data_IF_904562896424
#
_entry.id   IF_904562896424
#
_cell.length_a   1.000
_cell.length_b   1.000
_cell.length_c   1.000
_cell.angle_alpha   90.00
_cell.angle_beta   90.00
_cell.angle_gamma   90.00
#
_symmetry.space_group_name_H-M   'P 1'
#
loop_
_entity.id
_entity.type
_entity.pdbx_description
1 polymer ?
#
# COMPACT_ATOMS: atom_id res chain seq x y z
N UNK A 1 -32.72 36.43 29.12
CA UNK A 1 -31.45 36.38 28.32
C UNK A 1 -31.79 35.47 27.53
N UNK A 2 -31.46 35.11 25.98
CA UNK A 2 -31.08 34.15 25.15
C UNK A 2 -30.12 33.05 25.70
N UNK A 3 -30.36 32.10 26.29
CA UNK A 3 -29.48 30.54 26.22
C UNK A 3 -28.34 30.90 25.49
N UNK A 4 -27.15 31.30 25.88
CA UNK A 4 -25.60 31.04 25.15
C UNK A 4 -25.53 29.38 24.36
N UNK A 5 -25.37 29.57 23.17
CA UNK A 5 -25.42 28.56 22.56
C UNK A 5 -24.47 27.90 22.94
N UNK A 6 -23.91 26.63 23.00
CA UNK A 6 -23.25 25.68 24.17
C UNK A 6 -22.16 25.73 22.76
N UNK A 7 -20.79 26.02 23.24
CA UNK A 7 -19.52 25.50 22.30
C UNK A 7 -19.96 24.18 21.81
N UNK A 8 -20.22 22.88 22.35
CA UNK A 8 -20.43 21.73 21.82
C UNK A 8 -21.34 21.43 20.76
N UNK A 9 -22.27 22.77 20.60
CA UNK A 9 -23.14 22.83 19.18
C UNK A 9 -22.81 23.24 17.95
N UNK A 10 -21.34 23.10 18.01
CA UNK A 10 -20.70 24.72 16.83
C UNK A 10 -20.22 23.10 15.71
N UNK A 11 -20.27 22.33 15.68
CA UNK A 11 -20.41 21.41 14.56
C UNK A 11 -21.03 21.75 13.55
N UNK A 12 -20.50 21.31 12.24
CA UNK A 12 -21.73 21.20 11.51
C UNK A 12 -23.05 20.52 11.51
N UNK A 13 -24.27 20.89 11.48
CA UNK A 13 -25.18 21.14 11.35
C UNK A 13 -25.46 19.15 10.42
N UNK A 14 -26.34 18.48 11.30
CA UNK A 14 -26.70 17.62 10.22
C UNK A 14 -28.18 17.77 9.56
N UNK A 15 -27.66 18.44 8.47
CA UNK A 15 -28.48 18.69 7.38
C UNK A 15 -28.60 18.67 6.29
N UNK A 16 -28.19 17.62 5.23
CA UNK A 16 -27.90 17.38 3.99
C UNK A 16 -28.91 17.12 2.97
N UNK A 17 -28.28 17.93 1.64
CA UNK A 17 -29.02 17.71 0.65
C UNK A 17 -29.54 16.70 0.22
N UNK A 18 -30.62 15.98 -0.41
CA UNK A 18 -31.05 14.98 -0.90
C UNK A 18 -29.87 14.39 -2.02
N UNK A 19 -29.78 13.23 -1.86
CA UNK A 19 -28.78 13.03 -3.38
C UNK A 19 -29.48 12.37 -4.86
N UNK A 20 -28.96 12.95 -5.57
CA UNK A 20 -29.58 13.21 -6.92
C UNK A 20 -28.79 12.23 -7.74
N UNK A 21 -29.37 12.35 -8.79
CA UNK A 21 -28.50 11.80 -10.25
C UNK A 21 -27.21 12.28 -10.84
N UNK A 22 -27.38 13.92 -10.16
CA UNK A 22 -26.10 14.39 -10.52
C UNK A 22 -25.25 14.96 -9.34
N UNK A 23 -25.56 14.16 -8.33
CA UNK A 23 -24.30 14.11 -7.36
C UNK A 23 -23.31 13.86 -7.69
N UNK A 24 -21.88 14.55 -7.42
CA UNK A 24 -20.39 13.62 -7.35
C UNK A 24 -19.76 13.35 -6.49
N UNK A 25 -19.10 12.31 -6.82
CA UNK A 25 -18.22 11.72 -5.48
C UNK A 25 -17.92 13.03 -4.23
N UNK A 26 -17.18 13.52 -4.53
CA UNK A 26 -16.86 14.29 -3.77
C UNK A 26 -18.22 15.49 -2.88
N UNK A 27 -19.34 15.37 -3.61
CA UNK A 27 -20.11 15.89 -3.18
C UNK A 27 -21.33 15.01 -2.15
N UNK A 28 -21.16 13.69 -2.15
CA UNK A 28 -21.59 12.96 -1.69
C UNK A 28 -20.73 12.28 -0.49
N UNK A 29 -19.10 12.39 -0.66
CA UNK A 29 -18.46 12.22 0.28
C UNK A 29 -18.47 13.31 1.66
N UNK A 30 -18.58 14.59 1.06
CA UNK A 30 -18.25 15.83 1.77
C UNK A 30 -19.68 16.09 2.19
N UNK A 31 -20.49 15.47 1.89
CA UNK A 31 -21.88 16.50 2.25
C UNK A 31 -23.09 15.27 3.08
N UNK A 32 -22.85 13.97 2.66
CA UNK A 32 -24.02 12.98 3.16
C UNK A 32 -22.99 11.73 4.15
N UNK A 33 -21.94 12.05 4.19
CA UNK A 33 -21.11 11.48 5.11
C UNK A 33 -20.61 11.84 6.45
N UNK A 34 -21.65 12.13 7.34
CA UNK A 34 -21.76 12.82 8.14
C UNK A 34 -21.80 12.80 9.79
N UNK A 35 -21.78 11.46 9.98
CA UNK A 35 -21.66 10.77 10.99
C UNK A 35 -21.03 9.20 10.98
N UNK A 36 -20.30 8.53 11.78
CA UNK A 36 -19.71 7.34 12.32
C UNK A 36 -18.91 7.17 11.19
N UNK A 37 -18.53 5.81 11.18
CA UNK A 37 -17.73 5.52 9.95
C UNK A 37 -17.72 5.97 8.40
N UNK A 38 -18.71 6.88 8.35
CA UNK A 38 -19.28 7.41 7.21
C UNK A 38 -18.19 8.63 6.88
N UNK A 39 -18.36 9.41 8.00
CA UNK A 39 -18.10 10.36 8.32
C UNK A 39 -16.11 9.95 8.84
N UNK A 40 -15.73 9.00 8.91
CA UNK A 40 -14.45 8.47 9.02
C UNK A 40 -13.73 8.26 7.71
N UNK A 41 -14.82 7.66 6.78
CA UNK A 41 -14.08 7.90 5.63
C UNK A 41 -13.97 9.28 4.58
N UNK A 42 -14.77 10.10 4.80
CA UNK A 42 -14.74 11.55 4.35
C UNK A 42 -13.68 11.59 4.78
N UNK A 43 -13.45 11.94 6.29
CA UNK A 43 -12.14 12.49 6.85
C UNK A 43 -11.21 11.18 6.29
N UNK A 44 -10.68 10.22 6.23
CA UNK A 44 -9.70 9.36 5.12
C UNK A 44 -9.59 10.07 4.09
N UNK A 45 -10.50 10.49 3.06
CA UNK A 45 -10.55 10.68 1.94
C UNK A 45 -9.88 12.74 2.30
N UNK A 46 -10.11 13.20 3.13
CA UNK A 46 -10.05 14.84 3.12
C UNK A 46 -8.25 14.82 3.27
N UNK A 47 -8.06 13.52 4.33
CA UNK A 47 -6.77 13.10 5.16
C UNK A 47 -5.99 13.00 3.70
N UNK A 48 -6.29 12.24 2.90
CA UNK A 48 -5.31 11.77 1.88
C UNK A 48 -5.55 12.92 0.89
N UNK A 49 -6.39 13.42 0.66
CA UNK A 49 -6.53 14.72 -0.45
C UNK A 49 -5.60 15.91 0.09
N UNK A 50 -5.61 16.40 1.05
CA UNK A 50 -5.65 17.63 1.23
C UNK A 50 -4.30 17.79 2.16
N UNK A 51 -3.57 16.96 2.42
CA UNK A 51 -2.14 16.57 3.34
C UNK A 51 -1.28 15.32 2.80
N UNK A 52 -1.82 14.21 2.89
CA UNK A 52 -1.02 13.20 2.39
C UNK A 52 -0.39 13.29 0.88
N UNK A 53 -1.31 13.72 -0.17
CA UNK A 53 -0.87 14.22 -1.11
C UNK A 53 -0.16 15.93 -1.73
N UNK A 54 0.02 16.45 -0.75
CA UNK A 54 1.17 17.32 -0.61
C UNK A 54 2.39 17.09 -1.18
N UNK A 55 3.31 18.01 -1.80
CA UNK A 55 4.03 17.65 -2.88
C UNK A 55 5.57 16.91 -2.11
N UNK A 56 5.89 17.75 -1.01
CA UNK A 56 6.80 17.39 -0.14
C UNK A 56 6.91 16.01 0.59
N UNK A 57 4.99 15.83 0.66
CA UNK A 57 4.94 14.42 1.08
C UNK A 57 5.18 13.12 0.52
N UNK A 58 5.73 11.60 1.30
CA UNK A 58 6.12 10.76 0.41
C UNK A 58 4.94 9.36 1.04
N UNK A 59 4.43 9.36 0.16
CA UNK A 59 3.23 7.92 0.38
C UNK A 59 3.28 7.02 0.40
N UNK A 60 3.88 5.94 1.34
CA UNK A 60 3.65 4.40 1.63
C UNK A 60 2.34 3.36 1.95
N UNK A 61 1.91 2.93 0.86
CA UNK A 61 0.99 2.21 1.29
C UNK A 61 1.33 0.54 1.56
N UNK A 62 0.52 0.25 2.27
CA UNK A 62 0.21 -1.16 3.12
C UNK A 62 -0.67 -2.19 1.93
N UNK A 63 -0.76 -3.45 1.85
CA UNK A 63 -2.25 -4.04 1.18
C UNK A 63 -2.19 -5.21 2.05
N UNK A 64 -2.91 -5.85 2.32
CA UNK A 64 -3.54 -7.11 3.33
C UNK A 64 -4.67 -7.22 2.37
N UNK A 65 -5.40 -8.55 2.70
CA UNK A 65 -6.28 -9.32 2.41
C UNK A 65 -6.30 -9.61 1.03
N UNK A 66 -7.34 -9.96 0.38
CA UNK A 66 -7.65 -10.21 -1.18
C UNK A 66 -8.15 -9.24 -2.17
N UNK A 67 -7.49 -8.08 -1.65
CA UNK A 67 -7.44 -6.54 -2.77
C UNK A 67 -7.32 -6.95 -4.35
N UNK A 68 -6.43 -7.77 -5.30
CA UNK A 68 -5.98 -7.46 -6.36
C UNK A 68 -6.85 -8.42 -6.60
N UNK A 69 -7.03 -9.87 -6.26
CA UNK A 69 -8.07 -10.63 -7.29
C UNK A 69 -9.48 -10.28 -7.11
N UNK A 70 -9.79 -9.64 -5.98
CA UNK A 70 -11.13 -8.93 -5.67
C UNK A 70 -11.19 -7.60 -7.34
N UNK A 71 -10.04 -7.49 -7.79
CA UNK A 71 -9.82 -6.08 -9.20
C UNK A 71 -9.61 -5.16 -8.67
N UNK A 72 -9.49 -4.70 -7.26
CA UNK A 72 -8.71 -3.70 -6.92
C UNK A 72 -7.55 -3.24 -6.96
N UNK A 73 -6.67 -3.87 -7.86
CA UNK A 73 -5.41 -3.75 -8.49
C UNK A 73 -5.63 -2.67 -9.76
N UNK A 74 -6.61 -3.13 -10.39
CA UNK A 74 -6.67 -2.31 -11.53
C UNK A 74 -8.12 -1.36 -11.70
N UNK A 75 -8.92 -1.07 -11.07
CA UNK A 75 -10.02 -0.50 -10.30
C UNK A 75 -9.55 0.69 -9.54
N UNK A 76 -8.38 0.51 -8.60
CA UNK A 76 -8.00 1.67 -7.74
C UNK A 76 -6.67 2.00 -7.34
N UNK A 77 -6.09 0.83 -7.38
CA UNK A 77 -4.56 0.71 -6.92
C UNK A 77 -3.47 1.26 -8.38
N UNK A 78 -3.93 1.03 -9.26
CA UNK A 78 -3.17 1.50 -11.01
C UNK A 78 -3.58 3.14 -11.17
N UNK A 79 -4.20 3.36 -11.03
CA UNK A 79 -5.20 5.03 -10.97
C UNK A 79 -4.48 5.49 -10.00
N UNK A 80 -4.06 5.21 -8.71
CA UNK A 80 -3.29 5.65 -7.79
C UNK A 80 -1.66 6.27 -8.06
N UNK A 81 -1.01 5.15 -8.58
CA UNK A 81 0.12 4.91 -8.90
C UNK A 81 0.41 5.77 -10.44
N UNK A 82 -0.57 5.83 -11.12
CA UNK A 82 -0.79 6.35 -12.34
C UNK A 82 -0.22 7.97 -12.28
N UNK A 83 -1.77 8.72 -10.79
CA UNK A 83 -1.53 9.80 -10.55
C UNK A 83 -0.56 10.04 -9.40
N UNK A 84 0.47 9.37 -9.40
CA UNK A 84 1.53 9.48 -8.44
C UNK A 84 1.52 9.91 -7.15
N UNK A 85 0.38 9.00 -6.87
CA UNK A 85 -0.19 9.18 -5.17
C UNK A 85 0.23 8.12 -4.47
N UNK A 86 0.82 7.39 -4.86
CA UNK A 86 1.56 6.08 -4.42
C UNK A 86 2.71 5.97 -4.68
N UNK A 87 3.98 6.66 -3.55
CA UNK A 87 5.32 6.47 -4.06
C UNK A 87 6.05 4.89 -3.62
N UNK A 88 5.26 4.35 -2.52
CA UNK A 88 5.90 2.65 -2.61
C UNK A 88 5.24 2.19 -1.61
N UNK A 89 5.57 0.82 -2.02
CA UNK A 89 3.91 -0.39 -1.49
C UNK A 89 5.01 -1.40 -0.33
N UNK A 90 4.51 -1.77 0.29
CA UNK A 90 4.45 -3.25 0.84
C UNK A 90 3.32 -3.86 1.18
N UNK A 91 3.05 -5.08 0.54
CA UNK A 91 2.42 -6.36 0.23
C UNK A 91 2.11 -7.63 0.57
N UNK A 92 1.18 -8.48 1.23
CA UNK A 92 1.33 -9.71 0.92
C UNK A 92 2.02 -10.34 -0.40
N UNK A 93 2.48 -11.44 -0.49
CA UNK A 93 2.82 -11.73 -1.46
C UNK A 93 1.74 -12.47 -2.50
N UNK A 94 0.46 -13.17 -1.62
CA UNK A 94 -0.85 -13.30 -2.21
C UNK A 94 -1.44 -12.60 -2.72
N UNK A 95 -1.59 -11.06 -2.91
CA UNK A 95 -1.96 -10.31 -3.67
C UNK A 95 -0.78 -9.86 -5.31
N UNK A 96 0.56 -10.16 -5.21
CA UNK A 96 1.21 -9.27 -6.01
C UNK A 96 1.40 -10.83 -6.94
N UNK A 97 1.24 -12.25 -6.48
CA UNK A 97 0.76 -13.38 -7.28
C UNK A 97 -0.72 -13.51 -7.40
N UNK A 98 -1.69 -12.94 -7.07
CA UNK A 98 -3.13 -12.93 -7.63
C UNK A 98 -3.00 -11.79 -8.52
N UNK A 99 -2.64 -10.75 -8.87
CA UNK A 99 -1.94 -9.81 -9.28
C UNK A 99 -1.48 -10.02 -10.60
N UNK A 100 -0.59 -11.18 -10.75
CA UNK A 100 0.18 -11.63 -11.80
C UNK A 100 -0.79 -12.24 -12.87
N UNK A 101 -1.80 -13.15 -12.49
CA UNK A 101 -3.11 -13.77 -13.47
C UNK A 101 -3.47 -12.72 -14.64
N UNK A 102 -3.76 -11.64 -14.50
CA UNK A 102 -4.66 -10.73 -15.27
C UNK A 102 -3.41 -10.29 -15.90
N UNK A 103 -2.32 -9.87 -15.06
CA UNK A 103 -1.14 -8.99 -16.59
C UNK A 103 -0.68 -10.66 -17.10
N UNK A 104 -0.69 -11.81 -17.35
CA UNK A 104 -0.55 -13.09 -18.07
C UNK A 104 -1.65 -13.02 -18.79
N UNK A 105 -2.61 -12.80 -18.80
CA UNK A 105 -3.87 -13.08 -19.77
C UNK A 105 -5.24 -13.84 -19.18
N UNK A 106 -4.75 -14.40 -18.03
CA UNK A 106 -5.55 -15.16 -16.97
C UNK A 106 -6.78 -14.52 -16.93
N UNK A 107 -7.91 -15.00 -16.48
CA UNK A 107 -9.36 -14.38 -15.75
C UNK A 107 -9.39 -15.04 -13.99
N UNK A 108 -10.39 -14.18 -13.52
CA UNK A 108 -10.96 -14.58 -12.20
C UNK A 108 -12.29 -13.90 -12.11
N UNK A 109 -13.40 -14.67 -11.79
CA UNK A 109 -14.70 -14.74 -11.51
C UNK A 109 -15.08 -14.69 -10.91
N UNK A 110 -16.41 -13.19 -10.84
CA UNK A 110 -17.09 -13.25 -9.56
C UNK A 110 -18.16 -14.86 -9.07
N UNK A 111 -18.17 -14.90 -8.20
CA UNK A 111 -18.64 -16.46 -7.43
C UNK A 111 -19.80 -16.26 -6.44
N UNK A 112 -20.08 -17.14 -6.14
CA UNK A 112 -20.86 -16.71 -4.92
C UNK A 112 -20.39 -17.98 -3.63
N UNK A 113 -20.07 -17.19 -2.31
CA UNK A 113 -19.28 -17.70 -1.23
C UNK A 113 -20.43 -19.13 -0.63
N UNK A 114 -21.41 -18.93 -0.76
CA UNK A 114 -22.44 -20.31 -0.20
C UNK A 114 -22.26 -21.73 -1.42
N UNK A 115 -21.37 -21.45 -2.37
CA UNK A 115 -21.38 -23.07 -3.19
C UNK A 115 -20.35 -23.82 -2.16
N UNK A 116 -20.70 -24.96 -2.35
CA UNK A 116 -20.27 -26.21 -1.73
C UNK A 116 -18.24 -26.51 -2.22
N UNK A 117 -17.74 -26.30 -1.30
CA UNK A 117 -16.09 -26.45 -1.41
C UNK A 117 -16.62 -28.24 -2.41
N UNK A 118 -16.65 -29.23 -1.90
CA UNK A 118 -16.86 -30.31 -2.63
C UNK A 118 -17.20 -30.28 -4.02
N UNK A 119 -18.28 -29.65 -4.34
CA UNK A 119 -18.60 -29.39 -6.01
C UNK A 119 -17.37 -28.42 -6.41
N UNK A 120 -16.68 -27.48 -6.20
CA UNK A 120 -15.88 -26.75 -6.55
C UNK A 120 -14.52 -27.34 -6.59
N UNK A 121 -14.15 -28.33 -5.83
CA UNK A 121 -13.09 -29.35 -5.81
C UNK A 121 -13.11 -30.12 -7.19
N UNK A 122 -14.48 -30.73 -7.13
CA UNK A 122 -14.82 -31.65 -7.93
C UNK A 122 -14.79 -31.28 -9.91
N UNK A 123 -15.09 -29.95 -9.34
CA UNK A 123 -15.37 -29.33 -11.19
C UNK A 123 -13.65 -28.50 -11.25
N UNK A 124 -12.73 -29.01 -10.18
CA UNK A 124 -11.57 -28.14 -10.37
C UNK A 124 -11.44 -26.67 -10.18
N UNK A 125 -12.08 -26.00 -9.61
CA UNK A 125 -12.73 -24.68 -9.23
C UNK A 125 -11.87 -24.42 -7.94
N UNK A 126 -11.05 -23.54 -8.13
CA UNK A 126 -10.54 -22.83 -6.69
C UNK A 126 -11.16 -22.03 -6.48
N UNK A 127 -11.28 -21.13 -5.17
CA UNK A 127 -12.08 -20.47 -4.30
C UNK A 127 -10.91 -18.98 -3.28
N UNK A 128 -11.46 -17.94 -3.89
CA UNK A 128 -11.18 -17.07 -2.57
C UNK A 128 -12.95 -16.10 -1.79
N UNK A 129 -13.22 -16.79 -1.03
CA UNK A 129 -14.19 -16.18 -0.57
C UNK A 129 -15.64 -16.29 -1.78
N UNK A 130 -15.74 -15.48 -2.44
CA UNK A 130 -16.63 -15.09 -3.66
C UNK A 130 -15.74 -14.73 -4.52
N UNK A 131 -14.99 -15.09 -4.82
CA UNK A 131 -13.88 -15.04 -6.38
C UNK A 131 -13.52 -16.13 -6.88
N UNK A 132 -14.26 -17.00 -7.87
CA UNK A 132 -13.45 -18.38 -8.36
C UNK A 132 -12.62 -18.20 -9.59
N UNK A 133 -11.86 -19.39 -9.82
CA UNK A 133 -10.81 -19.39 -11.34
C UNK A 133 -10.75 -21.14 -11.22
N UNK A 134 -10.79 -21.66 -12.73
CA UNK A 134 -10.05 -22.68 -12.94
C UNK A 134 -8.71 -22.68 -12.23
N UNK A 135 -8.37 -24.43 -11.80
CA UNK A 135 -7.16 -24.94 -11.60
C UNK A 135 -5.88 -24.45 -11.92
N UNK A 136 -6.09 -24.81 -13.47
CA UNK A 136 -5.33 -24.43 -14.42
C UNK A 136 -4.47 -22.90 -14.13
N UNK A 137 -5.01 -22.18 -13.80
CA UNK A 137 -5.14 -20.61 -13.40
C UNK A 137 -3.66 -20.45 -12.86
N UNK A 138 -3.63 -21.16 -11.75
CA UNK A 138 -2.30 -21.23 -10.82
C UNK A 138 -1.54 -22.43 -11.22
N UNK A 139 -1.54 -23.09 -12.04
CA UNK A 139 -0.38 -23.80 -12.80
C UNK A 139 -0.02 -23.09 -13.66
N UNK A 140 -0.61 -21.96 -14.21
CA UNK A 140 0.00 -21.50 -15.66
C UNK A 140 1.12 -20.38 -14.98
N UNK A 141 0.42 -19.54 -13.83
CA UNK A 141 0.87 -18.63 -12.75
C UNK A 141 2.38 -19.17 -12.44
N UNK A 142 2.06 -19.97 -12.22
CA UNK A 142 3.47 -21.00 -11.18
C UNK A 142 4.82 -21.39 -12.19
N UNK A 143 4.19 -21.63 -13.51
CA UNK A 143 4.58 -22.17 -14.49
C UNK A 143 5.82 -20.68 -14.86
N UNK A 144 5.05 -19.39 -15.18
CA UNK A 144 5.40 -18.30 -15.26
C UNK A 144 6.63 -18.01 -14.60
N UNK A 145 6.40 -17.81 -13.12
CA UNK A 145 7.37 -17.56 -12.19
C UNK A 145 8.14 -18.78 -12.17
N UNK A 146 8.31 -19.81 -12.02
CA UNK A 146 9.66 -21.08 -12.43
C UNK A 146 9.99 -20.58 -13.64
N UNK A 147 9.97 -20.31 -14.99
CA UNK A 147 10.62 -20.05 -16.24
C UNK A 147 11.37 -18.67 -15.76
N UNK A 148 10.48 -17.65 -15.18
CA UNK A 148 11.21 -16.02 -15.02
C UNK A 148 12.08 -16.26 -14.20
N UNK A 149 12.17 -17.23 -13.38
CA UNK A 149 13.14 -17.37 -12.00
C UNK A 149 14.42 -17.90 -12.71
N UNK A 150 14.26 -18.72 -13.51
CA UNK A 150 15.64 -19.21 -14.23
C UNK A 150 16.59 -18.14 -14.74
N UNK A 151 16.24 -17.02 -15.55
CA UNK A 151 16.90 -15.88 -16.19
C UNK A 151 18.13 -15.57 -14.88
N UNK A 152 18.94 -15.28 -15.70
CA UNK A 152 20.63 -14.79 -15.15
C UNK A 152 20.22 -13.51 -13.91
N UNK A 153 19.13 -12.34 -14.77
CA UNK A 153 19.36 -11.25 -13.23
C UNK A 153 18.81 -11.52 -12.09
N UNK A 154 17.79 -12.70 -12.10
CA UNK A 154 17.65 -13.90 -10.81
C UNK A 154 18.54 -14.96 -10.05
N UNK A 155 19.62 -15.43 -10.55
CA UNK A 155 20.55 -16.07 -9.92
C UNK A 155 21.50 -14.90 -9.20
N UNK A 156 21.06 -14.62 -8.15
CA UNK A 156 21.40 -13.93 -7.01
C UNK A 156 20.78 -13.50 -5.42
N UNK A 157 21.27 -12.84 -4.64
CA UNK A 157 20.63 -12.55 -3.58
C UNK A 157 19.96 -11.41 -3.76
N UNK A 158 18.49 -10.96 -3.23
CA UNK A 158 18.16 -9.56 -3.78
C UNK A 158 16.93 -9.29 -2.19
N UNK A 159 16.81 -7.92 -2.51
CA UNK A 159 15.32 -7.25 -2.10
C UNK A 159 14.33 -8.14 -2.85
N UNK A 160 13.27 -7.99 -1.48
CA UNK A 160 12.14 -8.23 -2.69
C UNK A 160 11.37 -6.97 -2.92
N UNK A 161 11.77 -6.11 -3.25
CA UNK A 161 11.55 -4.72 -4.20
C UNK A 161 12.25 -5.00 -5.40
N UNK A 162 13.36 -5.68 -5.63
CA UNK A 162 14.09 -5.98 -6.48
C UNK A 162 13.67 -7.05 -7.49
N UNK A 163 13.20 -8.24 -6.90
CA UNK A 163 12.66 -9.09 -7.50
C UNK A 163 11.02 -8.80 -7.97
N UNK A 164 10.04 -8.05 -7.22
CA UNK A 164 9.07 -7.15 -7.93
C UNK A 164 8.95 -6.28 -8.61
N UNK A 165 10.01 -5.60 -9.04
CA UNK A 165 10.35 -5.02 -10.37
C UNK A 165 11.03 -5.43 -11.65
N UNK A 166 11.97 -6.55 -11.21
CA UNK A 166 12.31 -7.24 -12.16
C UNK A 166 10.80 -8.21 -12.84
N UNK A 167 10.11 -9.22 -11.81
CA UNK A 167 8.98 -9.76 -12.38
C UNK A 167 7.89 -8.57 -12.93
N UNK A 168 7.36 -7.30 -12.23
CA UNK A 168 6.94 -6.52 -13.06
C UNK A 168 7.17 -6.13 -14.33
N UNK A 169 8.44 -6.04 -14.94
CA UNK A 169 8.88 -6.17 -15.94
C UNK A 169 9.10 -7.21 -17.14
N UNK A 170 8.51 -8.23 -16.20
CA UNK A 170 8.62 -9.48 -17.39
C UNK A 170 6.83 -9.50 -17.36
N UNK A 171 6.11 -9.20 -16.83
CA UNK A 171 4.60 -9.10 -16.74
C UNK A 171 3.92 -8.02 -17.33
N UNK A 172 4.94 -6.74 -17.70
CA UNK A 172 4.91 -5.88 -18.02
C UNK A 172 4.70 -6.22 -19.82
N UNK A 173 5.79 -7.17 -20.54
CA UNK A 173 6.53 -7.65 -21.70
C UNK A 173 5.45 -8.39 -21.75
N UNK A 174 4.59 -9.36 -20.56
CA UNK A 174 4.00 -10.45 -21.25
C UNK A 174 2.47 -9.58 -21.88
N UNK A 175 1.88 -8.62 -20.53
CA UNK A 175 0.88 -7.79 -21.32
C UNK A 175 0.80 -7.11 -23.01
N UNK A 176 1.87 -6.96 -22.99
CA UNK A 176 2.30 -6.06 -24.54
C UNK A 176 1.91 -7.05 -25.82
N UNK A 177 3.03 -8.30 -25.01
CA UNK A 177 2.95 -9.12 -25.78
C UNK A 177 1.24 -9.88 -26.41
N UNK A 178 0.48 -9.68 -25.60
CA UNK A 178 -1.03 -10.39 -25.32
C UNK A 178 -2.30 -8.86 -25.80
N UNK A 179 -1.70 -8.31 -26.11
CA UNK A 179 -2.06 -6.62 -26.06
C UNK A 179 -3.14 -6.19 -24.81
N UNK A 180 -2.86 -6.57 -23.99
CA UNK A 180 -3.26 -6.07 -22.70
C UNK A 180 -2.55 -4.83 -22.19
N UNK A 181 -3.35 -4.06 -21.21
CA UNK A 181 -2.87 -3.01 -21.07
C UNK A 181 -3.22 -2.64 -19.14
N UNK A 182 -2.39 -2.54 -18.56
CA UNK A 182 -2.67 -1.22 -17.36
C UNK A 182 -3.30 -2.66 -16.30
N UNK A 183 -3.35 -4.08 -16.57
CA UNK A 183 -4.19 -5.15 -16.12
C UNK A 183 -3.36 -6.03 -14.52
N UNK A 184 -1.93 -5.84 -14.75
CA UNK A 184 -1.39 -6.32 -13.35
C UNK A 184 -0.37 -4.47 -12.53
N UNK A 185 -0.64 -4.46 -11.59
CA UNK A 185 -0.35 -3.80 -10.32
C UNK A 185 1.22 -4.00 -10.46
N UNK A 186 2.22 -5.02 -10.38
CA UNK A 186 2.99 -5.19 -10.80
C UNK A 186 3.79 -4.42 -12.15
N UNK A 187 3.10 -4.54 -13.22
CA UNK A 187 3.32 -3.99 -14.48
C UNK A 187 3.74 -2.44 -14.36
N UNK A 188 2.49 -2.40 -13.85
CA UNK A 188 2.54 -0.89 -13.59
C UNK A 188 3.61 -0.22 -12.60
N UNK A 189 3.95 -0.76 -11.71
CA UNK A 189 4.73 -0.45 -10.69
C UNK A 189 6.23 -0.51 -11.06
N UNK A 190 6.15 -1.32 -12.19
CA UNK A 190 7.74 -1.46 -12.75
C UNK A 190 7.59 -0.15 -14.07
N UNK A 191 6.85 0.33 -14.68
CA UNK A 191 6.72 1.32 -15.60
C UNK A 191 6.57 2.66 -14.83
N UNK A 192 5.91 2.71 -13.63
CA UNK A 192 6.38 4.00 -12.74
C UNK A 192 7.58 3.71 -11.48
N UNK A 193 8.33 2.82 -11.58
CA UNK A 193 9.57 2.96 -10.82
C UNK A 193 8.80 3.16 -9.43
N UNK A 194 8.04 2.38 -8.83
CA UNK A 194 7.15 2.13 -7.56
C UNK A 194 8.11 0.81 -7.20
N UNK A 195 8.54 1.16 -5.97
CA UNK A 195 9.19 0.01 -5.04
C UNK A 195 8.48 -0.76 -4.47
N UNK A 196 7.73 -2.40 -4.61
CA UNK A 196 7.01 -2.97 -4.04
C UNK A 196 7.88 -3.78 -3.15
N UNK A 197 7.77 -4.46 -2.17
CA UNK A 197 8.09 -4.69 -0.75
C UNK A 197 7.02 -5.68 -0.19
N UNK A 198 7.43 -7.32 -0.12
CA UNK A 198 6.79 -8.03 0.58
C UNK A 198 7.24 -8.74 2.24
N UNK A 199 6.82 -8.32 3.08
CA UNK A 199 7.53 -8.64 4.87
C UNK A 199 7.12 -10.14 5.05
N UNK A 200 6.82 -10.89 4.03
CA UNK A 200 6.99 -12.52 4.69
C UNK A 200 7.09 -12.91 3.14
N UNK A 201 7.96 -13.15 2.81
CA UNK A 201 8.44 -13.47 0.79
C UNK A 201 8.21 -15.12 0.53
N UNK A 202 8.30 -15.98 1.83
CA UNK A 202 7.43 -17.14 1.34
C UNK A 202 6.41 -17.49 1.86
N UNK A 203 5.35 -16.65 2.32
CA UNK A 203 4.02 -16.84 2.50
C UNK A 203 3.33 -16.57 0.91
N UNK A 204 3.54 -17.50 0.17
CA UNK A 204 2.53 -17.10 -1.32
C UNK A 204 3.17 -18.28 -2.34
N UNK A 205 2.34 -18.21 -3.16
CA UNK A 205 3.23 -18.68 -4.31
C UNK A 205 3.99 -18.70 -4.80
N UNK A 206 4.24 -17.61 -4.84
CA UNK A 206 5.25 -17.13 -5.28
C UNK A 206 6.59 -17.98 -4.34
N UNK A 207 6.97 -17.32 -3.26
CA UNK A 207 7.96 -18.00 -2.36
C UNK A 207 8.17 -19.36 -2.58
N UNK A 208 7.21 -20.24 -2.61
CA UNK A 208 6.84 -21.31 -3.00
C UNK A 208 7.64 -22.16 -4.40
N UNK A 209 7.05 -21.51 -5.24
CA UNK A 209 8.37 -21.66 -6.37
C UNK A 209 9.50 -21.30 -6.24
N UNK A 210 10.05 -19.91 -5.73
CA UNK A 210 11.36 -19.88 -5.20
C UNK A 210 12.05 -21.10 -4.44
N UNK A 211 11.27 -21.56 -3.51
CA UNK A 211 11.72 -22.49 -2.46
C UNK A 211 11.62 -24.18 -3.13
N UNK A 212 10.93 -24.57 -3.98
CA UNK A 212 11.18 -25.20 -4.94
C UNK A 212 11.84 -25.91 -5.98
N UNK A 213 12.76 -24.42 -6.73
CA UNK A 213 13.56 -23.99 -7.60
C UNK A 213 14.96 -24.08 -7.10
N UNK A 214 15.38 -23.80 -5.85
CA UNK A 214 16.46 -23.85 -4.56
C UNK A 214 16.61 -25.62 -4.66
N UNK A 215 15.82 -26.04 -4.33
CA UNK A 215 16.34 -27.31 -4.55
C UNK A 215 16.66 -28.24 -5.93
N UNK A 216 16.89 -27.42 -6.63
CA UNK A 216 16.93 -27.70 -7.95
C UNK A 216 18.14 -26.76 -8.35
N UNK A 217 19.07 -26.10 -7.66
CA UNK A 217 20.62 -25.43 -7.74
C UNK A 217 19.75 -24.24 -8.03
N UNK A 218 18.90 -23.47 -8.14
CA UNK A 218 18.56 -22.30 -8.32
C UNK A 218 19.41 -21.31 -7.20
N UNK A 219 19.96 -20.35 -7.61
CA UNK A 219 20.18 -19.17 -6.84
C UNK A 219 19.56 -18.23 -5.91
N UNK A 220 18.46 -18.09 -6.60
CA UNK A 220 18.01 -17.03 -5.68
C UNK A 220 17.55 -17.41 -4.35
N UNK A 221 17.35 -16.10 -3.60
CA UNK A 221 17.56 -15.77 -2.38
C UNK A 221 16.68 -14.47 -2.38
N UNK A 222 15.76 -14.94 -1.32
CA UNK A 222 15.49 -13.10 -0.35
C UNK A 222 16.32 -12.73 0.33
N UNK A 223 17.17 -11.24 0.59
CA UNK A 223 17.17 -10.79 2.04
C UNK A 223 16.27 -9.78 2.56
N UNK A 224 15.55 -10.47 3.63
CA UNK A 224 14.85 -9.23 4.47
C UNK A 224 15.16 -8.54 5.11
N UNK A 225 16.75 -8.36 5.18
CA UNK A 225 17.79 -7.28 6.22
C UNK A 225 18.07 -5.84 4.85
N UNK A 226 18.06 -6.47 3.76
CA UNK A 226 17.94 -5.56 2.32
C UNK A 226 16.49 -4.81 2.31
N UNK A 227 15.61 -5.60 2.72
CA UNK A 227 14.18 -4.68 2.82
C UNK A 227 14.02 -3.73 3.88
N UNK A 228 14.33 -4.54 5.15
CA UNK A 228 14.03 -3.47 6.32
C UNK A 228 14.81 -1.88 5.97
N UNK A 229 16.10 -2.21 5.52
CA UNK A 229 17.04 -1.28 5.51
C UNK A 229 16.46 0.01 4.36
N UNK A 230 16.14 -1.34 3.33
CA UNK A 230 15.47 -0.08 1.91
C UNK A 230 14.56 0.73 2.56
N UNK A 231 13.52 0.45 3.02
CA UNK A 231 12.29 0.68 3.83
C UNK A 231 12.30 1.52 4.84
N UNK A 232 13.65 1.60 5.66
CA UNK A 232 13.94 2.99 6.82
C UNK A 232 14.40 3.79 5.54
N UNK A 233 15.48 3.35 5.03
CA UNK A 233 16.15 4.56 3.88
C UNK A 233 15.11 5.39 3.15
N UNK A 234 14.08 4.92 2.85
CA UNK A 234 13.05 5.92 1.65
C UNK A 234 12.20 6.33 2.86
N UNK A 235 11.81 6.31 4.05
CA UNK A 235 11.46 6.62 5.07
C UNK A 235 12.35 8.15 5.67
N UNK A 236 13.75 7.46 5.64
CA UNK A 236 14.72 8.47 6.19
C UNK A 236 15.00 9.47 5.17
N UNK A 237 14.80 8.90 3.86
CA UNK A 237 15.03 10.08 3.06
C UNK A 237 13.96 11.08 2.21
N UNK A 238 12.77 10.53 2.53
CA UNK A 238 11.31 11.19 2.77
C UNK A 238 11.97 12.61 3.86
N UNK A 239 12.34 12.17 4.99
CA UNK A 239 12.22 13.25 6.05
C UNK A 239 13.18 14.25 6.06
N UNK A 240 14.13 13.81 5.29
CA UNK A 240 15.81 14.43 5.27
C UNK A 240 15.35 15.33 3.74
N UNK A 241 14.75 15.14 2.68
CA UNK A 241 14.49 15.94 1.49
C UNK A 241 13.88 16.97 1.97
N UNK A 242 14.12 18.33 1.97
CA UNK A 242 13.25 19.16 2.08
C UNK A 242 12.81 19.44 0.52
N UNK A 243 11.02 19.68 0.46
CA UNK A 243 10.47 20.51 -0.53
C UNK A 243 11.50 21.74 -1.25
N UNK A 244 11.42 21.69 -2.36
CA UNK A 244 12.12 22.88 -3.27
C UNK A 244 12.00 23.90 -2.58
N UNK A 245 12.61 25.23 -2.22
CA UNK A 245 12.66 26.48 -1.98
C UNK A 245 11.46 27.03 -2.87
N UNK A 246 10.47 27.15 -2.36
CA UNK A 246 9.22 28.23 -2.84
C UNK A 246 9.87 29.53 -2.21
N UNK A 247 9.52 30.46 -2.80
CA UNK A 247 10.39 31.77 -2.63
C UNK A 247 10.21 32.55 -1.15
N UNK A 248 11.27 33.17 -0.78
CA UNK A 248 11.11 33.73 0.65
C UNK A 248 10.76 32.84 2.04
N UNK A 249 10.26 31.92 2.08
CA UNK A 249 10.00 31.11 3.21
C UNK A 249 10.89 29.99 3.51
N UNK A 250 10.74 29.51 4.93
CA UNK A 250 11.17 28.67 5.54
C UNK A 250 11.38 27.50 4.40
N UNK A 251 12.36 26.54 4.38
CA UNK A 251 12.34 25.19 3.78
C UNK A 251 11.26 24.66 4.51
N UNK A 252 10.25 24.19 3.66
CA UNK A 252 9.17 22.87 4.12
C UNK A 252 10.06 22.03 4.57
N UNK A 253 10.62 20.87 5.40
CA UNK A 253 10.88 19.52 6.13
C UNK A 253 10.19 18.70 5.11
N UNK A 254 10.70 17.32 4.73
CA UNK A 254 9.65 16.40 3.69
C UNK A 254 9.28 15.80 4.99
N UNK A 255 8.03 15.31 4.63
CA UNK A 255 7.18 14.41 5.71
C UNK A 255 7.21 13.09 5.09
N UNK A 256 6.63 11.95 5.63
CA UNK A 256 6.49 10.97 5.12
C UNK A 256 4.54 10.18 5.86
N UNK A 257 3.51 9.76 4.90
CA UNK A 257 2.67 9.29 5.20
C UNK A 257 2.25 7.37 4.93
N UNK A 258 1.67 7.09 5.93
CA UNK A 258 1.00 5.86 5.58
C UNK A 258 -0.41 5.74 5.30
N UNK A 259 -0.70 4.67 4.22
CA UNK A 259 -2.38 4.67 3.88
C UNK A 259 -2.06 2.60 4.13
N UNK A 260 -2.99 2.41 4.80
CA UNK A 260 -2.81 1.11 5.32
C UNK A 260 -4.13 0.83 5.13
N UNK A 261 -4.37 -0.60 4.29
CA UNK A 261 -5.34 -1.22 3.60
C UNK A 261 -5.19 -2.60 4.35
N UNK A 262 -6.35 -2.91 5.13
CA UNK A 262 -6.48 -3.73 6.31
C UNK A 262 -5.49 -3.44 7.20
N UNK A 263 -4.13 -4.66 7.64
CA UNK A 263 -3.39 -5.04 8.44
C UNK A 263 -2.47 -6.06 8.43
N UNK A 264 -1.80 -6.77 9.62
CA UNK A 264 -1.16 -8.01 9.69
C UNK A 264 0.58 -7.70 9.36
N UNK A 265 1.27 -8.23 8.82
CA UNK A 265 2.68 -8.31 8.60
C UNK A 265 2.72 -7.41 7.85
N UNK A 266 1.76 -6.67 6.60
CA UNK A 266 2.42 -5.39 5.81
C UNK A 266 1.76 -4.16 6.60
N UNK A 267 1.43 -3.94 7.49
CA UNK A 267 0.69 -3.14 8.58
C UNK A 267 1.94 -3.05 9.04
N UNK A 268 2.82 -4.01 9.69
CA UNK A 268 3.57 -3.88 10.89
C UNK A 268 5.36 -3.38 9.97
N UNK A 269 5.47 -3.72 8.87
CA UNK A 269 6.29 -3.73 7.89
C UNK A 269 6.62 -2.21 7.58
N UNK A 270 5.74 -1.68 7.73
CA UNK A 270 5.51 -0.44 6.89
C UNK A 270 5.78 1.00 8.34
N UNK A 271 5.25 0.29 9.42
CA UNK A 271 5.55 1.51 10.40
C UNK A 271 6.50 0.44 11.03
N UNK A 272 7.16 -0.35 10.98
CA UNK A 272 8.70 -0.68 12.16
C UNK A 272 9.71 0.23 11.48
N UNK A 273 9.46 1.13 9.92
CA UNK A 273 10.49 1.44 9.40
C UNK A 273 11.33 2.63 10.76
N UNK A 274 10.23 3.33 10.93
CA UNK A 274 10.67 4.39 12.42
C UNK A 274 11.35 3.98 13.58
N UNK A 275 10.83 2.50 14.00
CA UNK A 275 11.44 2.24 15.37
C UNK A 275 13.14 1.91 14.92
N UNK A 276 13.34 1.04 13.18
CA UNK A 276 14.12 0.53 12.90
C UNK A 276 15.37 2.11 12.80
N UNK A 277 14.66 3.37 12.35
CA UNK A 277 15.58 4.61 12.49
C UNK A 277 16.24 4.49 13.68
N UNK A 278 15.33 5.09 14.03
CA UNK A 278 14.90 6.12 15.42
C UNK A 278 15.73 5.01 17.10
N UNK A 279 15.60 3.42 17.19
CA UNK A 279 15.86 3.04 18.36
C UNK A 279 17.01 2.43 17.92
N UNK A 280 16.74 1.12 16.80
CA UNK A 280 17.95 0.29 16.53
C UNK A 280 19.01 1.05 15.58
N UNK A 281 18.95 1.88 15.15
CA UNK A 281 20.49 2.31 14.45
C UNK A 281 20.38 3.54 14.85
N UNK A 282 19.26 4.35 16.18
CA UNK A 282 19.93 5.47 16.87
C UNK A 282 20.16 6.87 15.71
N UNK A 283 19.18 6.83 15.11
CA UNK A 283 18.82 8.17 13.74
C UNK A 283 18.35 8.90 14.32
N UNK A 284 18.69 10.49 14.95
CA UNK A 284 17.49 10.94 14.99
C UNK A 284 16.19 11.55 14.02
N UNK A 285 14.94 10.76 14.41
CA UNK A 285 13.72 11.63 13.62
C UNK A 285 12.74 10.99 14.47
N UNK A 286 11.63 11.60 13.63
CA UNK A 286 10.39 11.74 14.48
C UNK A 286 9.18 10.78 13.21
N UNK A 287 8.30 10.07 13.86
CA UNK A 287 7.11 9.21 13.43
C UNK A 287 6.80 9.14 12.08
N UNK A 288 5.80 8.58 11.65
CA UNK A 288 5.06 9.10 9.99
C UNK A 288 4.13 10.05 10.72
N UNK A 289 4.05 11.34 9.42
CA UNK A 289 3.41 12.36 9.76
C UNK A 289 2.04 12.59 9.30
N UNK A 290 1.82 11.45 8.89
CA UNK A 290 0.01 10.69 8.24
C UNK A 290 -0.18 9.67 8.77
N UNK A 291 -1.39 9.54 9.42
CA UNK A 291 -1.51 8.24 9.31
C UNK A 291 -3.00 7.73 9.00
N UNK A 292 -3.22 7.18 7.99
CA UNK A 292 -4.60 6.69 7.44
C UNK A 292 -4.40 5.07 7.32
N UNK A 293 -5.81 4.71 8.24
CA UNK A 293 -5.80 3.33 7.98
C UNK A 293 -7.21 2.99 7.58
N UNK A 294 -7.34 2.02 6.73
CA UNK A 294 -8.83 1.33 6.48
C UNK A 294 -8.33 -0.23 7.17
N UNK A 295 -9.85 -0.34 7.97
CA UNK A 295 -9.49 -1.85 8.77
C UNK A 295 -10.89 -2.68 8.89
N UNK A 296 -11.23 -3.69 9.44
CA UNK A 296 -11.87 -4.27 10.09
C UNK A 296 -11.94 -5.30 11.13
N UNK A 297 -10.75 -5.02 11.57
CA UNK A 297 -10.05 -6.01 12.76
C UNK A 297 -10.41 -4.59 13.61
N UNK A 298 -11.16 -5.74 14.49
CA UNK A 298 -11.17 -4.95 16.21
C UNK A 298 -9.38 -4.52 17.21
N UNK A 299 -9.72 -3.39 17.74
CA UNK A 299 -8.47 -3.23 18.95
C UNK A 299 -8.64 -4.12 19.53
N UNK A 300 -9.79 -4.59 20.44
CA UNK A 300 -9.51 -5.26 21.50
C UNK A 300 -9.30 -6.84 21.90
N UNK A 301 -8.84 -7.20 20.73
CA UNK A 301 -8.37 -8.81 20.20
C UNK A 301 -6.78 -9.03 20.24
N UNK A 302 -6.37 -8.17 20.43
CA UNK A 302 -5.11 -8.08 20.46
C UNK A 302 -4.39 -8.16 19.72
N UNK A 303 -5.03 -8.42 18.20
CA UNK A 303 -4.17 -8.19 16.73
C UNK A 303 -3.66 -6.77 16.49
N UNK A 304 -2.77 -6.86 15.85
CA UNK A 304 -1.87 -5.60 15.56
C UNK A 304 -2.59 -5.07 14.47
N UNK A 305 -3.26 -5.75 13.52
CA UNK A 305 -4.33 -5.70 12.55
C UNK A 305 -5.54 -4.30 12.99
N UNK A 306 -5.94 -4.65 14.27
CA UNK A 306 -6.62 -3.66 15.46
C UNK A 306 -6.05 -2.58 15.88
N UNK A 307 -4.61 -2.56 15.85
CA UNK A 307 -3.82 -1.35 16.79
C UNK A 307 -3.78 -0.02 16.24
N UNK A 308 -4.45 0.83 17.38
CA UNK A 308 -4.60 2.28 17.14
C UNK A 308 -3.61 3.34 16.91
N UNK A 309 -3.51 4.32 16.42
CA UNK A 309 -2.65 5.41 16.15
C UNK A 309 -2.43 5.96 17.30
N UNK A 310 -2.97 5.46 18.49
CA UNK A 310 -2.22 6.13 20.01
C UNK A 310 -1.85 4.95 20.13
N UNK A 311 -1.66 3.67 19.88
CA UNK A 311 -0.43 2.63 20.36
C UNK A 311 0.34 2.90 19.01
N UNK A 312 0.36 3.09 18.06
CA UNK A 312 1.33 3.58 17.25
C UNK A 312 2.32 4.78 17.87
N UNK A 313 1.91 5.43 18.50
CA UNK A 313 2.64 7.11 18.87
C UNK A 313 3.47 6.25 19.72
N UNK A 314 3.15 5.57 20.86
CA UNK A 314 3.63 4.92 21.79
C UNK A 314 5.10 4.36 21.84
N UNK A 315 4.83 3.86 20.27
CA UNK A 315 6.09 2.52 19.55
C UNK A 315 6.74 3.84 19.00
N UNK A 316 6.63 4.91 18.40
CA UNK A 316 7.31 6.25 18.11
C UNK A 316 7.24 6.38 16.18
N UNK A 317 5.88 5.48 15.75
CA UNK A 317 5.71 5.36 14.71
C UNK A 317 4.72 6.12 14.05
N UNK A 318 4.60 6.71 14.78
CA UNK A 318 3.50 8.13 14.38
C UNK A 318 4.10 9.25 15.30
N UNK A 319 4.37 10.58 14.71
CA UNK A 319 4.28 11.94 15.43
C UNK A 319 3.18 12.03 16.06
N UNK A 320 3.86 12.00 17.52
CA UNK A 320 2.45 12.79 18.63
C UNK A 320 1.99 14.31 18.15
N UNK A 321 2.79 15.26 17.88
CA UNK A 321 2.41 16.35 17.13
C UNK A 321 1.22 16.34 16.23
N UNK A 322 1.03 15.16 15.44
CA UNK A 322 0.00 15.40 14.34
C UNK A 322 -1.00 13.73 14.53
N UNK A 323 -1.06 13.48 15.96
CA UNK A 323 -2.59 12.83 16.73
C UNK A 323 -3.60 12.99 15.62
N UNK A 324 -4.12 14.49 15.74
CA UNK A 324 -5.37 14.81 15.24
C UNK A 324 -5.05 14.55 13.58
N UNK A 325 -4.18 14.04 12.97
CA UNK A 325 -4.10 13.56 11.48
C UNK A 325 -4.19 12.05 11.26
N UNK A 326 -4.43 11.37 12.46
CA UNK A 326 -4.47 9.97 11.98
C UNK A 326 -5.67 9.99 11.90
N UNK A 327 -6.09 8.80 11.16
CA UNK A 327 -7.31 8.32 10.83
C UNK A 327 -7.29 7.30 10.74
N UNK A 328 -8.53 6.33 11.31
CA UNK A 328 -9.02 4.92 11.57
C UNK A 328 -10.61 5.02 10.54
N UNK A 329 -10.65 4.22 9.91
CA UNK A 329 -12.06 4.12 8.90
C UNK A 329 -12.23 2.41 9.56
N UNK A 330 -13.52 2.21 10.15
CA UNK A 330 -13.89 0.96 10.49
C UNK A 330 -14.32 0.56 9.12
N UNK A 331 -13.90 0.11 7.89
CA UNK A 331 -14.70 -0.32 6.74
C UNK A 331 -13.98 -1.23 6.34
N UNK A 332 -14.60 -2.19 4.94
CA UNK A 332 -14.10 -3.14 3.81
C UNK A 332 -13.26 -2.53 3.17
N UNK A 333 -12.09 -2.48 3.36
CA UNK A 333 -11.20 -2.14 2.01
C UNK A 333 -12.08 -2.08 0.72
N UNK A 334 -12.51 -3.02 0.78
CA UNK A 334 -13.25 -2.97 -0.88
C UNK A 334 -14.39 -2.04 -1.19
N UNK A 335 -14.85 -1.55 0.10
CA UNK A 335 -15.96 -0.59 0.10
C UNK A 335 -14.50 1.06 0.28
N UNK A 336 -13.93 1.10 1.01
CA UNK A 336 -13.72 2.40 0.83
C UNK A 336 -12.51 2.69 0.15
N UNK A 337 -11.70 1.94 -0.44
CA UNK A 337 -10.42 2.09 -1.28
C UNK A 337 -10.98 2.82 -2.88
N UNK A 338 -12.22 2.00 -3.77
CA UNK A 338 -12.71 2.64 -4.48
C UNK A 338 -13.20 4.09 -4.24
N UNK A 339 -13.69 4.49 -3.32
CA UNK A 339 -14.56 5.63 -2.77
C UNK A 339 -13.48 6.89 -2.65
N UNK A 340 -12.18 6.23 -1.69
CA UNK A 340 -11.15 7.13 -1.67
C UNK A 340 -10.59 7.57 -3.05
N UNK A 341 -9.92 6.32 -4.01
CA UNK A 341 -9.55 6.69 -5.19
C UNK A 341 -10.84 7.68 -5.88
N UNK A 342 -11.49 7.05 -5.95
CA UNK A 342 -12.45 8.32 -6.93
C UNK A 342 -12.46 9.69 -6.22
N UNK A 343 -12.93 9.50 -5.43
CA UNK A 343 -12.63 11.19 -4.39
C UNK A 343 -11.09 11.60 -4.75
N UNK A 344 -10.31 11.43 -4.36
CA UNK A 344 -8.78 11.67 -5.06
C UNK A 344 -8.49 12.14 -6.18
N UNK A 345 -8.87 11.01 -7.01
CA UNK A 345 -8.68 11.86 -8.80
C UNK A 345 -9.82 12.58 -9.18
N UNK A 346 -10.52 13.02 -8.24
CA UNK A 346 -11.66 14.40 -8.62
C UNK A 346 -11.41 15.36 -7.74
N UNK A 347 -10.61 15.38 -6.90
CA UNK A 347 -10.42 16.39 -5.96
C UNK A 347 -8.71 17.07 -6.25
N UNK A 348 -7.95 16.48 -6.65
CA UNK A 348 -6.60 16.55 -6.37
C UNK A 348 -6.00 16.54 -7.79
N UNK A 349 -5.05 17.26 -8.37
CA UNK A 349 -3.92 17.47 -9.45
C UNK A 349 -3.38 15.98 -9.18
N UNK A 350 -2.87 15.33 -10.58
CA UNK A 350 -2.12 14.50 -11.00
C UNK A 350 -0.52 14.78 -10.72
N UNK A 351 0.14 14.43 -9.65
CA UNK A 351 1.55 14.16 -8.93
C UNK A 351 2.57 13.49 -9.75
N UNK A 352 4.00 14.64 -10.40
CA UNK A 352 4.96 13.42 -11.07
C UNK A 352 5.27 12.35 -10.19
N UNK A 353 5.72 11.30 -10.66
CA UNK A 353 5.96 10.38 -10.03
C UNK A 353 7.09 9.89 -9.54
N UNK A 354 7.28 9.49 -7.89
CA UNK A 354 8.74 10.05 -7.55
C UNK A 354 9.57 9.57 -8.05
N UNK A 355 9.13 7.77 -8.60
CA UNK A 355 9.98 6.54 -9.12
C UNK A 355 11.39 6.24 -8.44
N UNK A 356 10.49 6.16 -7.48
CA UNK A 356 11.88 5.67 -5.90
C UNK A 356 12.03 4.43 -5.80
N UNK A 357 11.85 3.37 -6.94
CA UNK A 357 12.98 2.20 -7.15
C UNK A 357 14.23 2.30 -8.33
N UNK A 358 14.29 3.93 -8.69
CA UNK A 358 15.47 4.07 -9.41
C UNK A 358 16.68 4.85 -8.25
N UNK A 359 16.23 5.34 -6.92
CA UNK A 359 17.01 6.16 -6.50
C UNK A 359 17.19 5.23 -5.08
N UNK A 360 17.22 3.91 -5.31
CA UNK A 360 17.16 2.82 -3.85
C UNK A 360 18.59 3.10 -2.87
N UNK A 361 19.81 3.29 -4.41
CA UNK A 361 20.94 3.13 -3.89
C UNK A 361 20.71 4.50 -3.54
N UNK A 362 20.92 5.51 -3.95
CA UNK A 362 20.84 7.25 -2.92
C UNK A 362 20.41 7.06 -1.44
N UNK A 363 19.17 6.53 -1.19
CA UNK A 363 18.48 5.95 0.20
C UNK A 363 19.15 5.90 1.08
N UNK A 364 20.02 4.69 0.41
CA UNK A 364 20.83 3.42 1.24
C UNK A 364 22.22 4.38 1.63
N UNK A 365 22.65 5.10 0.80
CA UNK A 365 23.68 5.98 1.16
C UNK A 365 23.58 6.81 2.08
N UNK A 366 22.45 7.31 1.88
CA UNK A 366 22.07 8.52 3.15
C UNK A 366 21.71 7.54 4.28
N UNK A 367 21.38 6.08 4.86
CA UNK A 367 20.98 5.86 5.94
C UNK A 367 21.98 5.34 5.87
N UNK A 368 23.53 4.83 5.54
CA UNK A 368 24.59 4.29 6.01
C UNK A 368 25.19 5.29 6.52
N UNK A 369 25.38 6.79 5.51
CA UNK A 369 25.77 8.32 6.32
C UNK A 369 25.32 8.44 7.71
N UNK A 370 23.91 8.94 7.68
CA UNK A 370 23.59 8.84 8.93
C UNK A 370 23.50 7.57 10.06
N UNK A 371 23.09 6.64 9.79
CA UNK A 371 24.20 5.71 11.02
C UNK A 371 25.24 5.71 10.90
N UNK A 372 26.39 6.26 10.03
CA UNK A 372 27.33 6.10 10.40
C UNK A 372 27.95 7.41 11.42
N UNK A 373 27.31 8.16 11.12
CA UNK A 373 27.29 10.20 12.57
C UNK A 373 26.59 9.25 13.74
N UNK A 374 25.53 8.15 13.83
CA UNK A 374 25.27 7.79 15.31
C UNK A 374 26.34 7.44 16.60
N UNK A 375 25.55 8.00 17.31
CA UNK A 375 26.52 7.85 18.68
C UNK A 375 25.82 6.62 19.44
N UNK A 376 25.40 6.16 18.94
CA UNK A 376 24.65 4.74 19.61
C UNK A 376 25.11 3.66 18.97
N UNK A 377 26.13 3.41 18.05
CA UNK A 377 26.83 2.52 17.15
C UNK A 377 27.12 1.11 18.28
#
# INVERSE_FOLDING_TARGET
MPKKKSKFLAGRKIDPAPITKRTTINQLVDESFLAYNAARLREACQLFTKKMLEPEVTVGLSITGALTPAGLGTSALIPLIKAGFIDWIISTGANLYHDTHFGIGLAMHQGNAQISDIVLRAEEVVRIYDIFFDYSVLLDTDAFFRQMITGKEFQKTMSTAEFHYLAGRYVHKRERKLGLKDKSLLGVAYQYAVPIYTSSPGDSSIGMNVAAKALQGNKLAFDPSLDVNETAAIVLSAKRNAGKKTGRGKQKKGESAVFILGGGSPKNFLLQTEPQIQEVLGIDERGHDYFLQVTDARPDTGGLSGATPGEAVSWGKVDPDRLPDAVVCYVDSTIALPIITAYALATHEAREPRRLYERRQEFMDLLLSEYKKSKRR
#
